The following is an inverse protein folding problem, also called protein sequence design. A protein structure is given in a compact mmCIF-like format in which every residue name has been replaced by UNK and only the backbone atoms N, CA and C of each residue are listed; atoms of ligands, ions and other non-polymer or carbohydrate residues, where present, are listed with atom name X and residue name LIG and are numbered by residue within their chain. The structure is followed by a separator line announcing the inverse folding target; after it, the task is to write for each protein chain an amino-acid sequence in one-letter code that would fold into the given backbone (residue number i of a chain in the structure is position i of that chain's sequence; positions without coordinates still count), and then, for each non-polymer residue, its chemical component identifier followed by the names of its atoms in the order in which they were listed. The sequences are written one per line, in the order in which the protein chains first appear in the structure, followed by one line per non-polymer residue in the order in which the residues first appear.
data_IF_712138699183
#
_entry.id   IF_712138699183
#
_cell.length_a   1.000
_cell.length_b   1.000
_cell.length_c   1.000
_cell.angle_alpha   90.00
_cell.angle_beta   90.00
_cell.angle_gamma   90.00
#
_symmetry.space_group_name_H-M   'P 1'
#
loop_
_entity.id
_entity.type
_entity.pdbx_description
1 polymer ?
#
# COMPACT_ATOMS: atom_id res chain seq x y z
N UNK A 1 -7.18 -23.94 -22.19
CA UNK A 1 -6.38 -22.46 -21.62
C UNK A 1 -5.85 -21.19 -21.87
N UNK A 2 -7.02 -20.27 -21.80
CA UNK A 2 -6.96 -18.97 -22.29
C UNK A 2 -5.96 -18.62 -21.65
N UNK A 3 -5.06 -18.08 -22.69
CA UNK A 3 -3.78 -17.31 -22.27
C UNK A 3 -3.89 -16.04 -21.06
N UNK A 4 -3.66 -15.73 -20.00
CA UNK A 4 -3.37 -14.94 -18.93
C UNK A 4 -3.28 -13.49 -20.10
N UNK A 5 -3.88 -12.40 -20.19
CA UNK A 5 -3.72 -11.51 -20.88
C UNK A 5 -2.85 -11.04 -19.46
N UNK A 6 -1.61 -10.76 -19.45
CA UNK A 6 -0.80 -10.16 -18.33
C UNK A 6 -1.74 -8.92 -17.55
N UNK A 7 -2.44 -8.85 -16.63
CA UNK A 7 -2.88 -7.76 -16.23
C UNK A 7 -1.57 -6.75 -15.87
N UNK A 8 -1.11 -6.27 -16.94
CA UNK A 8 -0.41 -5.33 -16.32
C UNK A 8 -1.21 -4.41 -15.32
N UNK A 9 -0.16 -4.14 -14.16
CA UNK A 9 -0.99 -2.79 -13.13
C UNK A 9 -0.88 -1.60 -13.74
N UNK A 10 -1.53 -0.59 -13.91
CA UNK A 10 -1.67 0.64 -14.23
C UNK A 10 -0.78 1.35 -13.39
N UNK A 11 0.26 2.09 -13.07
CA UNK A 11 0.49 3.32 -12.33
C UNK A 11 0.28 4.01 -12.56
N UNK A 12 -0.49 4.86 -11.54
CA UNK A 12 -0.50 5.92 -11.46
C UNK A 12 0.12 7.70 -11.57
N UNK A 13 0.15 8.25 -12.19
CA UNK A 13 0.85 9.18 -12.66
C UNK A 13 1.31 10.20 -11.29
N UNK A 14 0.37 10.24 -10.67
CA UNK A 14 0.70 10.64 -8.81
C UNK A 14 1.77 10.10 -8.34
N UNK A 15 1.51 8.71 -8.16
CA UNK A 15 2.28 7.98 -7.36
C UNK A 15 3.79 8.17 -8.26
N UNK A 16 3.59 7.90 -9.38
CA UNK A 16 5.23 8.01 -9.91
C UNK A 16 5.78 8.93 -9.49
N UNK A 17 5.22 10.57 -9.90
CA UNK A 17 6.27 11.71 -9.25
C UNK A 17 6.79 11.58 -7.69
N UNK A 18 5.45 10.91 -7.03
CA UNK A 18 5.45 10.73 -5.46
C UNK A 18 6.95 9.67 -5.24
N UNK A 19 6.99 8.95 -6.06
CA UNK A 19 8.33 7.86 -5.87
C UNK A 19 8.88 8.54 -6.44
N UNK A 20 9.17 9.72 -7.52
CA UNK A 20 10.05 10.77 -8.36
C UNK A 20 11.16 11.39 -7.04
N UNK A 21 9.94 12.33 -6.40
CA UNK A 21 10.35 13.19 -5.23
C UNK A 21 10.95 12.63 -4.06
N UNK A 22 10.77 11.28 -3.94
CA UNK A 22 11.08 10.80 -2.60
C UNK A 22 12.26 10.14 -3.28
N UNK A 23 12.53 9.98 -4.07
CA UNK A 23 14.16 8.41 -4.67
C UNK A 23 13.39 6.89 -4.13
N UNK A 24 12.30 6.52 -4.22
CA UNK A 24 12.08 5.86 -4.00
C UNK A 24 11.37 4.94 -5.40
N UNK A 25 11.84 3.07 -5.23
CA UNK A 25 11.88 2.49 -6.31
C UNK A 25 10.12 1.80 -6.13
N UNK A 26 9.93 1.70 -7.17
CA UNK A 26 8.04 1.73 -7.41
C UNK A 26 7.83 -0.15 -6.72
N UNK A 27 8.74 -0.92 -7.34
CA UNK A 27 8.54 -2.44 -6.98
C UNK A 27 8.88 -2.22 -5.22
N UNK A 28 9.74 -1.71 -4.99
CA UNK A 28 9.99 -1.94 -3.12
C UNK A 28 9.00 -1.79 -2.60
N UNK A 29 8.28 -0.11 -3.12
CA UNK A 29 7.06 0.41 -2.18
C UNK A 29 6.21 -0.72 -2.27
N UNK A 30 5.92 -1.08 -3.49
CA UNK A 30 4.72 -1.88 -3.68
C UNK A 30 5.25 -3.42 -2.80
N UNK A 31 6.40 -3.89 -2.98
CA UNK A 31 6.97 -5.27 -2.16
C UNK A 31 6.62 -4.80 -0.27
N UNK A 32 7.09 -3.70 -0.09
CA UNK A 32 6.27 -3.26 1.37
C UNK A 32 5.75 -3.06 1.69
N UNK A 33 4.29 -2.92 0.83
CA UNK A 33 3.33 -2.46 1.10
C UNK A 33 2.30 -3.99 1.28
N UNK A 34 2.67 -4.77 -0.02
CA UNK A 34 2.19 -7.06 0.44
C UNK A 34 2.80 -7.45 1.64
N UNK A 35 4.01 -7.13 1.74
CA UNK A 35 4.87 -7.52 3.16
C UNK A 35 3.90 -6.91 4.32
N UNK A 36 3.59 -6.21 4.32
CA UNK A 36 2.88 -5.46 5.63
C UNK A 36 1.50 -5.44 6.05
N UNK A 37 0.89 -5.94 4.55
CA UNK A 37 -0.70 -6.57 4.57
C UNK A 37 -0.44 -7.92 5.34
N UNK A 38 -1.01 -8.10 6.92
CA UNK A 38 -1.32 -9.20 7.76
C UNK A 38 -2.98 -9.39 7.85
N UNK A 39 -2.97 -11.13 7.86
CA UNK A 39 -4.66 -11.08 8.22
C UNK A 39 -4.83 -10.59 10.13
N UNK A 40 -3.38 -10.49 10.39
CA UNK A 40 -3.84 -10.62 12.28
C UNK A 40 -4.26 -9.05 12.22
N UNK A 41 -3.20 -8.13 11.97
CA UNK A 41 -4.09 -6.68 11.74
C UNK A 41 -5.15 -6.15 11.31
N UNK A 42 -5.63 -6.70 10.32
CA UNK A 42 -7.19 -6.94 9.90
C UNK A 42 -8.37 -6.81 11.48
N UNK A 43 -7.97 -7.77 12.20
CA UNK A 43 -8.75 -8.15 13.64
C UNK A 43 -8.36 -7.65 14.49
N UNK A 44 -6.85 -7.11 14.74
CA UNK A 44 -6.55 -6.82 15.97
C UNK A 44 -6.75 -5.07 15.87
N UNK A 45 -7.44 -4.81 17.41
CA UNK A 45 -7.99 -3.72 17.63
C UNK A 45 -6.55 -2.53 17.98
N UNK A 46 -5.31 -3.29 18.18
CA UNK A 46 -4.45 -2.22 18.48
C UNK A 46 -3.71 -1.68 17.14
N UNK A 47 -2.85 -0.59 17.09
CA UNK A 47 -2.58 0.34 16.03
C UNK A 47 -0.99 -0.22 16.23
N UNK A 48 -0.32 -1.01 15.35
CA UNK A 48 0.94 -1.38 14.58
C UNK A 48 0.95 -0.70 13.65
N UNK A 49 2.27 0.07 13.60
CA UNK A 49 3.03 1.08 12.68
C UNK A 49 3.21 0.45 11.15
N UNK A 50 2.69 0.95 10.35
CA UNK A 50 2.78 0.29 8.57
C UNK A 50 2.40 -0.79 8.50
N UNK A 51 2.19 -1.90 9.52
CA UNK A 51 0.82 -3.06 9.18
C UNK A 51 -0.77 -2.04 9.15
N UNK A 52 -1.30 -1.38 10.26
CA UNK A 52 -2.22 -0.77 10.42
C UNK A 52 -2.67 0.00 9.25
N UNK A 53 -1.78 0.98 8.69
CA UNK A 53 -1.75 1.71 7.67
C UNK A 53 -2.16 0.36 5.90
N UNK A 54 -1.43 -0.30 6.10
CA UNK A 54 -1.23 -1.01 4.61
C UNK A 54 -2.39 -2.56 4.90
N UNK A 55 -2.81 -2.61 6.01
CA UNK A 55 -3.82 -3.69 6.12
C UNK A 55 -5.70 -2.41 6.30
N UNK A 56 -5.51 -1.87 6.79
CA UNK A 56 -6.82 -0.67 6.59
C UNK A 56 -6.63 -0.51 5.69
N UNK A 57 -5.93 0.21 4.60
CA UNK A 57 -6.17 0.04 3.07
C UNK A 57 -6.97 -0.69 2.44
N UNK A 58 -6.17 -1.95 2.61
CA UNK A 58 -7.14 -3.03 2.17
C UNK A 58 -8.90 -3.13 2.26
N UNK A 59 -9.23 -2.68 4.07
CA UNK A 59 -10.38 -2.77 4.55
C UNK A 59 -11.16 -1.83 3.85
N UNK A 60 -10.50 -0.36 3.52
CA UNK A 60 -11.12 0.68 3.17
C UNK A 60 -11.60 0.28 1.28
N UNK A 61 -10.74 -0.46 0.63
CA UNK A 61 -11.06 -0.57 -0.34
C UNK A 61 -12.10 -1.69 -0.41
N UNK A 62 -12.18 -2.93 -0.03
CA UNK A 62 -13.41 -3.46 0.63
C UNK A 62 -14.58 -2.73 0.69
N UNK A 63 -14.52 -2.16 1.82
CA UNK A 63 -15.65 -1.49 2.26
C UNK A 63 -16.28 -0.51 0.83
N UNK A 64 -15.49 0.41 0.28
CA UNK A 64 -15.55 1.22 -0.62
C UNK A 64 -16.46 0.55 -1.58
N UNK A 65 -15.96 -1.08 -1.84
CA UNK A 65 -16.71 -1.60 -3.32
C UNK A 65 -18.17 -1.52 -2.88
N UNK A 66 -18.35 -1.48 -1.83
CA UNK A 66 -19.88 -1.99 -1.27
C UNK A 66 -20.84 -3.16 -2.12
N UNK A 67 -19.83 -3.91 -2.70
CA UNK A 67 -20.32 -5.07 -2.96
C UNK A 67 -20.92 -6.37 -1.70
N UNK A 68 -22.18 -6.79 -2.02
CA UNK A 68 -22.65 -7.89 -0.86
C UNK A 68 -21.57 -8.69 -0.90
N UNK A 69 -21.54 -8.98 0.60
CA UNK A 69 -20.97 -9.87 1.15
C UNK A 69 -21.12 -11.17 -0.07
N UNK A 70 -19.87 -11.79 -0.15
CA UNK A 70 -20.11 -13.03 -1.09
C UNK A 70 -18.73 -13.98 -0.37
N UNK A 71 -19.18 -15.37 -0.22
CA UNK A 71 -18.19 -16.05 0.30
C UNK A 71 -17.35 -16.19 -0.52
N UNK A 72 -16.31 -16.17 -0.01
CA UNK A 72 -14.63 -16.85 -0.60
C UNK A 72 -14.75 -18.08 -1.42
N UNK A 73 -14.86 -17.70 -2.90
CA UNK A 73 -15.02 -19.24 -3.59
C UNK A 73 -13.62 -19.95 -3.02
N UNK A 74 -12.84 -19.95 -3.25
CA UNK A 74 -11.37 -20.51 -2.57
C UNK A 74 -11.76 -21.36 -1.68
N UNK A 75 -12.42 -21.09 -1.14
CA UNK A 75 -12.82 -21.81 0.60
C UNK A 75 -13.63 -22.58 0.37
N UNK A 76 -14.79 -22.35 -0.68
CA UNK A 76 -16.25 -23.44 -0.31
C UNK A 76 -16.03 -24.75 0.32
N UNK A 77 -15.19 -25.77 -0.54
CA UNK A 77 -14.91 -27.21 0.14
C UNK A 77 -14.20 -27.14 1.22
N UNK A 78 -13.44 -26.42 1.65
CA UNK A 78 -12.39 -26.40 3.08
C UNK A 78 -12.85 -25.68 4.08
N UNK A 79 -14.19 -24.85 3.83
CA UNK A 79 -14.88 -24.44 4.80
C UNK A 79 -14.82 -24.02 6.83
N UNK A 80 -14.73 -25.48 6.55
CA UNK A 80 -14.61 -25.90 8.46
C UNK A 80 -12.90 -25.58 8.95
N UNK A 81 -12.32 -26.13 8.19
CA UNK A 81 -11.23 -25.91 8.24
C UNK A 81 -10.60 -24.06 8.09
N UNK A 82 -11.08 -23.71 7.40
CA UNK A 82 -10.64 -22.12 7.07
C UNK A 82 -11.49 -21.18 8.13
N UNK A 83 -12.68 -21.69 8.06
CA UNK A 83 -13.11 -21.10 9.71
C UNK A 83 -12.53 -21.33 10.90
N UNK A 84 -12.07 -21.94 11.08
CA UNK A 84 -11.06 -22.88 11.88
C UNK A 84 -10.07 -22.14 12.48
N UNK A 85 -9.11 -21.99 11.44
CA UNK A 85 -7.61 -20.91 11.01
C UNK A 85 -8.15 -19.27 11.24
N UNK A 86 -9.46 -19.32 10.41
CA UNK A 86 -9.23 -17.79 11.21
C UNK A 86 -10.40 -17.13 12.45
N UNK A 87 -10.89 -18.33 13.17
CA UNK A 87 -11.17 -18.10 14.68
C UNK A 87 -9.85 -18.22 15.72
N UNK A 88 -8.78 -19.00 15.06
CA UNK A 88 -7.57 -19.25 15.55
C UNK A 88 -6.73 -17.78 15.57
N UNK A 89 -6.64 -17.04 14.36
CA UNK A 89 -6.28 -15.86 14.57
C UNK A 89 -7.11 -14.36 14.84
N UNK A 90 -8.37 -14.51 14.98
CA UNK A 90 -9.21 -13.62 15.94
C UNK A 90 -9.02 -13.78 17.88
N UNK A 91 -8.59 -15.15 17.80
CA UNK A 91 -8.49 -15.59 19.21
C UNK A 91 -7.00 -14.86 20.04
N UNK A 92 -5.70 -15.24 18.73
CA UNK A 92 -4.49 -14.49 18.81
C UNK A 92 -4.72 -13.07 19.14
N UNK A 93 -5.49 -12.44 17.96
CA UNK A 93 -5.50 -11.27 17.98
C UNK A 93 -5.99 -10.45 19.27
N UNK A 94 -7.18 -11.15 19.95
CA UNK A 94 -8.09 -10.51 21.13
C UNK A 94 -7.43 -10.56 22.33
N UNK A 95 -6.12 -11.71 22.45
CA UNK A 95 -5.46 -11.64 23.56
C UNK A 95 -4.90 -10.93 24.10
N UNK A 96 -4.93 -10.15 24.95
CA UNK A 96 -4.13 -8.67 25.79
C UNK A 96 -2.93 -9.07 26.10
N UNK A 97 -2.60 -10.25 26.40
CA UNK A 97 -1.11 -11.04 27.28
C UNK A 97 0.03 -11.23 25.86
N UNK A 98 0.72 -10.49 25.56
CA UNK A 98 1.97 -11.03 24.78
C UNK A 98 2.20 -9.96 23.79
N UNK A 99 3.10 -10.04 23.44
CA UNK A 99 4.28 -9.43 22.67
C UNK A 99 3.70 -9.43 21.16
N UNK A 100 2.78 -8.56 20.32
CA UNK A 100 2.13 -8.30 19.23
C UNK A 100 3.25 -9.47 18.00
N UNK A 101 4.51 -8.78 18.12
CA UNK A 101 5.20 -9.40 17.17
C UNK A 101 5.25 -11.27 17.33
N UNK A 102 5.11 -11.75 18.22
CA UNK A 102 5.26 -13.19 19.09
C UNK A 102 3.72 -13.31 18.35
N UNK A 103 2.55 -12.76 18.40
CA UNK A 103 0.97 -12.81 18.09
C UNK A 103 0.89 -13.27 16.47
N UNK A 104 1.84 -12.20 15.90
CA UNK A 104 2.18 -12.23 14.21
C UNK A 104 2.71 -12.96 13.69
N UNK A 105 3.72 -13.73 14.37
CA UNK A 105 4.31 -15.02 13.98
C UNK A 105 3.72 -15.97 14.05
N UNK A 106 2.62 -16.20 15.46
CA UNK A 106 2.08 -17.65 15.58
C UNK A 106 0.72 -17.58 14.34
N UNK A 107 0.40 -16.13 14.22
CA UNK A 107 -0.90 -16.37 13.18
C UNK A 107 -0.49 -17.03 12.21
N UNK A 108 0.75 -16.66 11.52
CA UNK A 108 1.56 -17.14 10.53
C UNK A 108 1.31 -18.83 10.18
N UNK A 109 0.87 -19.49 11.10
CA UNK A 109 0.48 -21.09 11.38
C UNK A 109 -0.75 -21.36 10.65
N UNK A 110 -1.44 -20.51 11.23
CA UNK A 110 -3.08 -20.07 10.53
C UNK A 110 -3.36 -19.86 8.93
N UNK A 111 -2.12 -18.76 8.72
CA UNK A 111 -2.35 -18.13 7.56
C UNK A 111 -1.53 -19.14 6.47
N UNK A 112 -0.78 -19.86 6.93
CA UNK A 112 0.01 -21.14 5.99
C UNK A 112 -1.12 -21.78 5.77
N UNK A 113 -1.71 -22.04 6.32
CA UNK A 113 -2.49 -23.55 6.56
C UNK A 113 -3.91 -23.09 5.23
N UNK A 114 -4.60 -21.72 6.00
CA UNK A 114 -5.75 -21.21 4.71
C UNK A 114 -4.75 -21.52 3.23
N UNK A 115 -3.27 -20.87 3.25
CA UNK A 115 -2.75 -20.51 1.89
C UNK A 115 -2.46 -21.66 1.12
N UNK A 116 -2.50 -23.18 2.05
CA UNK A 116 -2.22 -24.27 1.04
C UNK A 116 -3.43 -25.33 0.83
N UNK A 117 -4.52 -25.12 1.80
CA UNK A 117 -5.79 -25.34 1.21
C UNK A 117 -6.92 -25.02 0.36
N UNK A 118 -6.45 -23.27 0.44
CA UNK A 118 -7.07 -22.66 -0.48
C UNK A 118 -7.03 -22.91 -2.01
N UNK A 119 -8.39 -23.12 -2.94
CA UNK A 119 -8.35 -22.85 -4.08
C UNK A 119 -7.99 -21.66 -4.82
N UNK A 120 -6.77 -21.58 -5.49
CA UNK A 120 -6.00 -20.12 -5.63
C UNK A 120 -7.00 -19.29 -7.07
N UNK A 121 -8.22 -18.70 -7.06
CA UNK A 121 -8.81 -17.96 -8.02
C UNK A 121 -8.10 -16.82 -8.36
N UNK A 122 -8.83 -15.74 -7.43
CA UNK A 122 -8.21 -14.76 -7.65
C UNK A 122 -5.92 -14.73 -7.96
N UNK A 123 -5.93 -15.01 -7.01
CA UNK A 123 -4.02 -15.47 -7.17
C UNK A 123 -3.25 -16.46 -7.70
N UNK A 124 -3.49 -16.90 -9.19
CA UNK A 124 -3.06 -17.73 -9.76
C UNK A 124 -1.81 -18.35 -9.28
N UNK A 125 -0.64 -17.06 -9.20
CA UNK A 125 0.75 -16.99 -9.39
C UNK A 125 0.98 -16.23 -8.03
N UNK A 126 1.83 -16.77 -7.27
CA UNK A 126 2.32 -16.17 -6.09
C UNK A 126 3.48 -14.68 -6.61
N UNK A 127 3.18 -14.36 -8.19
CA UNK A 127 4.47 -13.39 -8.93
C UNK A 127 3.51 -12.82 -9.13
N UNK A 128 3.70 -11.39 -9.44
CA UNK A 128 2.90 -10.12 -10.20
C UNK A 128 3.87 -9.63 -11.14
N UNK A 129 3.40 -9.21 -12.05
CA UNK A 129 4.38 -8.37 -13.32
C UNK A 129 3.79 -7.01 -13.09
N UNK A 130 4.77 -6.01 -13.08
CA UNK A 130 4.74 -4.43 -13.28
C UNK A 130 5.15 -4.67 -14.68
N UNK A 131 5.98 -5.19 -14.96
CA UNK A 131 6.41 -4.87 -16.69
C UNK A 131 6.84 -6.19 -16.77
N UNK A 132 7.52 -6.06 -17.64
CA UNK A 132 8.62 -7.14 -18.72
C UNK A 132 9.50 -7.96 -17.37
N UNK A 133 9.85 -7.27 -16.39
CA UNK A 133 11.58 -7.43 -16.03
C UNK A 133 11.16 -7.60 -14.70
N UNK A 134 9.87 -6.48 -13.86
CA UNK A 134 10.09 -6.21 -12.70
C UNK A 134 8.34 -7.07 -12.09
N UNK A 135 8.82 -8.04 -11.05
CA UNK A 135 7.91 -8.39 -10.31
C UNK A 135 8.23 -8.29 -8.92
N UNK A 136 6.67 -8.47 -8.49
CA UNK A 136 6.30 -7.71 -6.69
C UNK A 136 6.12 -9.63 -6.24
N UNK A 137 6.19 -9.78 -5.28
CA UNK A 137 6.62 -11.21 -4.62
C UNK A 137 4.76 -10.87 -3.93
N UNK A 138 4.00 -12.15 -3.83
CA UNK A 138 2.86 -11.33 -2.96
C UNK A 138 3.03 -12.67 -1.76
N UNK A 139 3.00 -11.77 -1.06
CA UNK A 139 2.53 -12.40 0.82
C UNK A 139 2.00 -13.44 0.75
N UNK A 140 1.95 -14.42 1.53
CA UNK A 140 0.52 -15.39 1.66
C UNK A 140 -0.24 -14.87 2.47
N UNK A 141 -0.24 -13.77 3.26
CA UNK A 141 -0.97 -13.23 3.88
C UNK A 141 -1.81 -12.43 3.07
N UNK A 142 -1.09 -11.52 1.79
CA UNK A 142 -1.61 -10.55 0.58
C UNK A 142 -2.66 -11.41 0.10
N UNK A 143 -1.77 -12.86 -0.41
CA UNK A 143 -2.56 -13.72 -1.38
C UNK A 143 -4.05 -14.20 -0.64
N UNK A 144 -3.75 -14.85 0.79
CA UNK A 144 -5.29 -15.28 1.32
C UNK A 144 -6.14 -13.82 2.02
N UNK A 145 -5.64 -12.75 1.79
CA UNK A 145 -6.72 -11.71 1.94
C UNK A 145 -7.56 -11.47 0.69
N UNK A 146 -6.41 -11.32 -0.37
CA UNK A 146 -7.42 -11.27 -1.65
C UNK A 146 -7.79 -12.52 -2.20
N UNK A 147 -8.00 -13.62 -1.76
CA UNK A 147 -9.01 -14.55 -1.68
C UNK A 147 -10.00 -14.63 -0.95
N UNK A 148 -9.95 -13.66 0.27
CA UNK A 148 -11.47 -13.87 1.47
C UNK A 148 -12.38 -13.07 0.89
N UNK A 149 -11.28 -11.37 -0.09
CA UNK A 149 -12.18 -11.02 -0.51
C UNK A 149 -12.54 -10.55 -1.91
N UNK A 150 -12.50 -12.00 -2.47
CA UNK A 150 -12.71 -12.31 -3.93
C UNK A 150 -12.26 -11.12 -4.73
N UNK A 151 -10.65 -10.48 -4.52
CA UNK A 151 -10.19 -9.67 -5.36
C UNK A 151 -8.83 -9.84 -5.68
N UNK A 152 -8.60 -9.52 -6.70
CA UNK A 152 -6.93 -9.47 -7.99
C UNK A 152 -6.08 -9.00 -7.09
N UNK A 153 -4.89 -8.98 -6.77
CA UNK A 153 -3.93 -8.23 -6.32
C UNK A 153 -3.45 -6.97 -6.94
N UNK A 154 -3.99 -7.23 -8.15
CA UNK A 154 -3.55 -6.05 -9.20
C UNK A 154 -4.74 -4.78 -8.28
N UNK A 155 -5.61 -5.10 -8.25
CA UNK A 155 -6.98 -3.91 -7.92
C UNK A 155 -6.39 -3.57 -6.39
N UNK A 156 -5.66 -4.17 -5.49
CA UNK A 156 -5.72 -3.31 -4.38
C UNK A 156 -4.37 -2.61 -4.45
N UNK A 157 -3.35 -2.97 -5.63
CA UNK A 157 -2.24 -2.17 -5.64
C UNK A 157 -2.50 -1.21 -6.48
N UNK A 158 -3.50 -0.95 -7.28
CA UNK A 158 -4.02 0.18 -8.52
C UNK A 158 -4.79 0.79 -7.45
N UNK A 159 -5.38 0.50 -6.08
CA UNK A 159 -5.64 1.37 -5.28
C UNK A 159 -5.17 1.98 -3.94
N UNK A 160 -4.46 1.28 -4.00
CA UNK A 160 -2.57 1.34 -2.70
C UNK A 160 -2.46 2.86 -3.49
N UNK A 161 -1.28 2.40 -4.99
CA UNK A 161 -1.42 4.04 -5.60
C UNK A 161 -2.16 4.57 -5.90
N UNK A 162 -3.16 5.07 -6.44
CA UNK A 162 -4.31 5.66 -6.91
C UNK A 162 -4.84 6.24 -5.61
N UNK A 163 -4.16 6.24 -4.28
CA UNK A 163 -4.75 6.81 -2.80
C UNK A 163 -3.37 7.79 -2.36
N UNK A 164 -2.06 7.87 -3.34
CA UNK A 164 -0.79 8.63 -3.23
C UNK A 164 -1.12 9.96 -3.79
N UNK A 165 -1.15 11.34 -3.24
CA UNK A 165 -0.80 12.44 -3.85
C UNK A 165 0.28 13.71 -3.19
N UNK A 166 0.68 13.68 -3.82
CA UNK A 166 2.29 14.62 -2.64
C UNK A 166 1.69 16.03 -2.57
N UNK A 167 0.75 16.05 -3.63
CA UNK A 167 0.44 17.85 -4.21
C UNK A 167 -1.13 17.76 -3.46
N UNK A 168 -2.01 16.81 -3.14
CA UNK A 168 -2.88 16.70 -1.88
C UNK A 168 -2.72 17.24 -0.61
N UNK A 169 -1.77 16.02 -0.65
CA UNK A 169 -1.24 15.65 0.93
C UNK A 169 -0.31 17.37 1.64
N UNK A 170 0.27 17.84 0.46
CA UNK A 170 0.94 18.64 0.70
C UNK A 170 -0.08 20.28 0.80
N UNK A 171 -0.55 20.09 0.50
CA UNK A 171 -1.40 21.57 -0.22
C UNK A 171 -2.37 21.12 1.46
N UNK A 172 -3.41 20.47 1.63
CA UNK A 172 -4.50 20.44 2.74
C UNK A 172 -2.88 20.24 3.93
N UNK A 173 -1.85 19.68 3.99
CA UNK A 173 -1.09 19.85 5.29
C UNK A 173 -0.78 21.47 5.69
N UNK A 174 -0.62 22.30 4.32
CA UNK A 174 -0.49 23.58 4.55
C UNK A 174 -1.69 24.37 5.14
N UNK A 175 -2.77 24.24 4.82
CA UNK A 175 -3.99 24.29 4.82
C UNK A 175 -4.64 23.94 6.24
N UNK A 176 -3.14 23.32 7.28
CA UNK A 176 -3.96 22.42 8.51
C UNK A 176 -5.69 21.79 8.66
N UNK A 177 -5.17 21.34 6.97
CA UNK A 177 -6.98 20.48 6.67
C UNK A 177 -6.64 19.10 7.45
N UNK A 178 -7.14 18.15 7.89
CA UNK A 178 -7.09 16.85 9.04
C UNK A 178 -7.01 16.09 7.30
N UNK A 179 -6.17 15.02 7.01
CA UNK A 179 -6.35 14.07 6.38
C UNK A 179 -5.71 12.59 6.96
N UNK A 180 -7.21 11.65 6.97
CA UNK A 180 -7.25 10.65 7.02
C UNK A 180 -6.83 9.64 6.27
N UNK A 181 -5.87 9.78 5.19
CA UNK A 181 -5.67 9.11 4.27
C UNK A 181 -4.17 7.98 4.59
N UNK A 182 -4.76 6.95 5.28
CA UNK A 182 -4.13 5.82 5.82
C UNK A 182 -3.06 5.54 4.69
N UNK A 183 -3.18 5.49 3.40
CA UNK A 183 -2.06 4.75 2.27
C UNK A 183 -0.83 6.07 2.48
N UNK A 184 -1.22 7.10 2.09
CA UNK A 184 -0.35 7.91 2.15
C UNK A 184 0.46 7.69 3.35
N UNK A 185 -0.39 7.82 4.59
CA UNK A 185 0.63 7.43 5.80
C UNK A 185 1.66 6.42 5.78
N UNK A 186 0.89 5.47 4.91
CA UNK A 186 1.89 4.56 5.22
C UNK A 186 3.33 5.19 3.76
N UNK A 187 3.10 4.99 2.74
CA UNK A 187 3.95 5.87 1.80
C UNK A 187 4.75 7.01 2.28
N UNK A 188 4.69 8.01 3.41
CA UNK A 188 5.14 8.82 4.08
C UNK A 188 6.77 8.14 4.95
N UNK A 189 5.93 6.95 5.68
CA UNK A 189 6.61 6.31 6.43
C UNK A 189 7.72 5.36 5.91
N UNK A 190 7.22 4.93 4.64
CA UNK A 190 7.96 4.67 3.89
C UNK A 190 9.19 5.24 3.35
N UNK A 191 8.96 6.59 2.72
CA UNK A 191 9.77 7.72 2.09
C UNK A 191 11.22 8.24 3.73
N UNK A 192 10.19 8.05 4.54
CA UNK A 192 11.24 8.20 6.00
C UNK A 192 12.36 7.42 6.12
N UNK A 193 12.33 5.80 5.72
CA UNK A 193 13.00 5.30 5.99
C UNK A 193 12.39 3.56 6.61
N UNK A 194 10.91 3.39 6.31
CA UNK A 194 9.99 2.37 7.39
C UNK A 194 10.52 1.50 6.30
N UNK A 195 10.92 0.19 6.69
CA UNK A 195 11.42 -0.91 6.00
C UNK A 195 12.21 -1.09 4.83
N UNK A 196 12.99 0.13 4.38
CA UNK A 196 13.72 0.22 3.37
C UNK A 196 15.77 -0.64 3.65
N UNK A 197 15.91 -0.70 3.25
CA UNK A 197 17.35 -1.15 3.21
C UNK A 197 18.32 -0.03 3.04
N UNK A 198 18.97 0.21 4.56
CA UNK A 198 19.65 1.34 4.98
C UNK A 198 21.18 1.69 4.38
N UNK A 199 21.29 0.31 3.49
CA UNK A 199 22.22 0.18 2.71
C UNK A 199 22.98 1.49 2.02
N UNK A 200 21.59 2.42 1.41
CA UNK A 200 21.58 3.16 0.21
C UNK A 200 21.75 4.54 0.90
N UNK A 201 23.03 5.41 1.15
CA UNK A 201 23.50 6.64 1.15
C UNK A 201 22.59 7.64 0.38
N UNK A 202 21.20 8.34 0.86
CA UNK A 202 20.94 9.59 -0.06
C UNK A 202 21.73 10.17 -0.29
N UNK A 203 22.57 10.57 -1.58
CA UNK A 203 23.08 11.48 -2.04
C UNK A 203 22.51 12.87 -2.95
N UNK A 204 23.11 13.86 -2.51
CA UNK A 204 22.37 15.35 -3.12
C UNK A 204 23.04 15.45 -4.21
N UNK A 205 22.35 16.16 -5.60
CA UNK A 205 23.28 16.27 -6.50
C UNK A 205 23.05 17.97 -6.29
N UNK A 206 23.49 19.03 -6.69
CA UNK A 206 23.46 20.55 -6.61
C UNK A 206 21.97 20.41 -7.65
N UNK A 207 21.34 19.42 -8.23
CA UNK A 207 20.40 20.13 -8.60
C UNK A 207 18.78 19.41 -7.82
N UNK A 208 19.10 18.63 -6.89
CA UNK A 208 18.44 18.25 -6.40
C UNK A 208 18.35 19.15 -5.13
N UNK A 209 19.13 19.94 -4.73
CA UNK A 209 19.68 21.01 -3.58
C UNK A 209 18.77 22.32 -4.16
N UNK A 210 18.72 22.86 -5.34
CA UNK A 210 17.59 23.42 -6.21
C UNK A 210 16.57 23.15 -5.84
N UNK A 211 16.26 22.11 -6.38
CA UNK A 211 14.63 21.58 -5.86
C UNK A 211 14.29 21.46 -5.01
N UNK A 212 15.26 21.37 -3.76
CA UNK A 212 14.52 21.54 -2.30
C UNK A 212 14.24 23.11 -1.96
N UNK A 213 15.24 23.77 -2.24
CA UNK A 213 15.20 25.22 -2.24
C UNK A 213 14.04 26.35 -2.55
N UNK A 214 13.64 25.45 -4.23
CA UNK A 214 12.09 26.05 -4.83
C UNK A 214 11.15 25.67 -4.15
N UNK A 215 10.96 23.99 -3.84
CA UNK A 215 10.32 23.43 -2.84
C UNK A 215 9.20 24.67 -1.78
N UNK A 216 10.52 24.92 -0.93
CA UNK A 216 10.25 26.05 -0.12
C UNK A 216 9.95 27.18 -0.17
N UNK A 217 10.49 27.58 -1.51
CA UNK A 217 9.96 29.28 -1.96
C UNK A 217 8.62 28.95 -2.20
N UNK A 218 8.25 27.85 -3.06
CA UNK A 218 6.88 27.43 -3.22
C UNK A 218 5.73 27.45 -2.29
N UNK A 219 6.31 26.94 -1.28
CA UNK A 219 5.92 27.09 0.09
C UNK A 219 5.12 28.33 0.60
N UNK A 220 6.47 29.14 0.49
CA UNK A 220 6.26 30.45 1.52
C UNK A 220 5.12 31.53 0.43
N UNK A 221 5.27 31.09 -1.19
CA UNK A 221 4.33 31.58 -2.06
C UNK A 221 2.91 31.13 -2.01
N UNK A 222 2.65 29.80 -1.60
CA UNK A 222 1.26 29.28 -1.34
C UNK A 222 0.95 29.45 0.02
N UNK A 223 1.48 30.51 0.98
CA UNK A 223 0.81 30.68 2.36
C UNK A 223 -0.13 31.65 1.81
N UNK A 224 -0.36 32.22 1.14
CA UNK A 224 -1.65 33.29 1.16
C UNK A 224 -2.27 32.38 0.00
N UNK A 225 -2.57 31.27 -0.95
CA UNK A 225 -3.47 30.87 -1.33
C UNK A 225 -4.17 29.95 -0.38
N UNK A 226 -5.43 30.26 0.05
CA UNK A 226 -6.57 29.52 0.81
C UNK A 226 -7.40 28.45 -0.20
N UNK A 227 -7.46 28.63 -1.27
CA UNK A 227 -8.18 27.47 -1.78
C UNK A 227 -7.13 26.06 -1.91
N UNK A 228 -7.78 25.14 -1.36
CA UNK A 228 -7.24 23.66 -1.30
C UNK A 228 -6.48 23.34 -3.03
N UNK A 229 -8.19 23.77 -3.89
CA UNK A 229 -7.81 22.93 -5.27
C UNK A 229 -6.58 23.34 -5.72
N UNK A 230 -6.65 25.05 -5.61
CA UNK A 230 -5.46 25.91 -6.41
C UNK A 230 -4.25 25.24 -5.69
N UNK A 231 -4.38 25.57 -4.58
CA UNK A 231 -3.06 24.96 -3.64
C UNK A 231 -2.36 23.50 -4.66
N UNK A 232 -3.45 22.73 -4.53
CA UNK A 232 -3.22 21.80 -5.12
C UNK A 232 -2.81 21.46 -6.74
N UNK A 233 -3.67 22.35 -7.14
CA UNK A 233 -2.64 22.17 -8.68
C UNK A 233 -1.56 23.00 -9.01
N UNK A 234 -1.30 23.99 -7.94
CA UNK A 234 0.41 24.71 -8.13
C UNK A 234 1.28 23.50 -7.97
N UNK A 235 1.00 23.01 -6.79
CA UNK A 235 1.88 21.60 -6.39
C UNK A 235 1.89 20.80 -7.26
N UNK A 236 1.05 20.58 -7.91
CA UNK A 236 0.70 19.29 -9.34
C UNK A 236 1.43 19.39 -10.15
N UNK A 237 2.01 20.85 -10.44
CA UNK A 237 2.45 20.67 -12.07
C UNK A 237 3.74 20.65 -11.85
N UNK A 238 4.09 22.00 -10.49
CA UNK A 238 5.40 21.91 -9.70
C UNK A 238 6.19 20.58 -9.42
N UNK A 239 5.89 19.62 -8.83
CA UNK A 239 5.76 18.17 -9.01
C UNK A 239 5.88 17.43 -9.97
N UNK A 240 5.26 17.74 -10.85
CA UNK A 240 4.94 17.00 -12.71
C UNK A 240 6.17 17.42 -13.35
N UNK A 241 6.68 19.12 -13.07
CA UNK A 241 7.66 19.73 -14.13
C UNK A 241 9.05 18.94 -13.58
N UNK A 242 9.15 18.58 -12.05
CA UNK A 242 10.19 18.22 -11.65
C UNK A 242 10.49 16.57 -12.16
N UNK A 243 9.16 15.63 -11.98
CA UNK A 243 9.50 14.09 -12.47
C UNK A 243 9.60 14.31 -13.74
N UNK A 244 9.54 15.40 -14.55
CA UNK A 244 9.45 15.44 -16.75
C UNK A 244 11.08 15.72 -16.81
N UNK A 245 11.37 16.36 -15.76
CA UNK A 245 13.05 17.15 -15.65
C UNK A 245 13.95 15.59 -15.78
N UNK A 246 13.34 15.07 -15.06
CA UNK A 246 14.26 13.85 -14.42
C UNK A 246 14.15 12.78 -15.01
N UNK A 247 12.77 12.25 -15.89
CA UNK A 247 12.62 11.55 -16.94
C UNK A 247 12.10 11.90 -17.90
N UNK A 248 13.23 12.48 -18.98
CA UNK A 248 12.54 13.08 -20.31
C UNK A 248 11.94 11.78 -20.96
#
# INVERSE_FOLDING_TARGET
MKKAKYQLIDVPIEFKVACTIYKLNIPEVLQIFTDHVTLYDTICPYYHEGFSEATRTISAFVIARKRKFRESKALLHCRTVAVGCIKGVIELARKEKGKDQLKRKKSMFYVDSLFKIMERTYVPSDVLYLDENTTIHLSKNFSVLCELHNCYPKEYLEHFMGRISLADCHARKGLKITNDNLTMGLFMMIANGFARDSSEKLHFTETELDFYERMEETRLELYIVRSLTERTAILHDFYLSRHQNINP
#
